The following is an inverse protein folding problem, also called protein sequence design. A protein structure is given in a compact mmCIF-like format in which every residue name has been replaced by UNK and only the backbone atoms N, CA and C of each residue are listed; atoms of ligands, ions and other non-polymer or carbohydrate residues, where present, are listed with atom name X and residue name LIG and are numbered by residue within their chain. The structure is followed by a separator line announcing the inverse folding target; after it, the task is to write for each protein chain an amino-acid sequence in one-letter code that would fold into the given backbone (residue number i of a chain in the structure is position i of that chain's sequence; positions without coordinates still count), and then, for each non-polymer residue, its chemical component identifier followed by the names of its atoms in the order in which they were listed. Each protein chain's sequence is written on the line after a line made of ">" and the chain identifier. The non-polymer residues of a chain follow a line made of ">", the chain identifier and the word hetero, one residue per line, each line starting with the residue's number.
data_IF_930135430176
#
_entry.id   IF_930135430176
#
_cell.length_a   1.000
_cell.length_b   1.000
_cell.length_c   1.000
_cell.angle_alpha   90.00
_cell.angle_beta   90.00
_cell.angle_gamma   90.00
#
_symmetry.space_group_name_H-M   'P 1'
#
loop_
_entity.id
_entity.type
_entity.pdbx_description
1 polymer ?
#
# COMPACT_ATOMS: atom_id res chain seq x y z
N UNK A 1 18.48 -14.93 27.00
CA UNK A 1 18.74 -15.40 25.42
C UNK A 1 18.01 -16.15 24.73
N UNK A 2 17.04 -15.15 24.36
CA UNK A 2 16.25 -15.98 23.44
C UNK A 2 16.61 -16.19 22.05
N UNK A 3 16.92 -17.47 21.50
CA UNK A 3 17.43 -17.32 20.16
C UNK A 3 16.73 -17.28 18.91
N UNK A 4 16.91 -16.63 17.70
CA UNK A 4 15.64 -16.24 17.01
C UNK A 4 16.40 -17.35 15.94
N UNK A 5 15.31 -18.21 15.53
CA UNK A 5 14.89 -19.17 14.63
C UNK A 5 15.32 -18.38 13.39
N UNK A 6 16.54 -18.73 13.13
CA UNK A 6 17.31 -18.03 11.67
C UNK A 6 15.76 -19.05 10.49
N UNK A 7 15.30 -18.50 9.77
CA UNK A 7 14.83 -18.50 8.93
C UNK A 7 16.17 -19.13 7.32
N UNK A 8 16.64 -20.65 7.69
CA UNK A 8 17.73 -21.02 6.58
C UNK A 8 16.88 -21.62 5.65
N UNK A 9 16.68 -21.21 4.44
CA UNK A 9 16.28 -21.58 3.02
C UNK A 9 16.79 -20.95 2.02
N UNK A 10 16.51 -21.71 1.00
CA UNK A 10 17.62 -21.00 -0.47
C UNK A 10 17.07 -19.68 -0.43
N UNK A 11 18.03 -18.93 -1.18
CA UNK A 11 17.74 -17.57 -1.92
C UNK A 11 16.54 -17.85 -2.90
N UNK A 12 15.46 -16.74 -2.17
CA UNK A 12 14.43 -16.66 -3.30
C UNK A 12 13.79 -15.46 -4.03
N UNK A 13 14.17 -15.60 -5.18
CA UNK A 13 13.59 -14.62 -6.21
C UNK A 13 12.21 -14.06 -5.99
N UNK A 14 11.79 -12.87 -5.83
CA UNK A 14 10.95 -12.54 -5.63
C UNK A 14 10.49 -10.89 -6.85
N UNK A 15 9.16 -10.95 -7.18
CA UNK A 15 9.18 -9.63 -7.87
C UNK A 15 9.17 -8.32 -7.33
N UNK A 16 10.19 -7.84 -7.42
CA UNK A 16 10.24 -6.18 -6.58
C UNK A 16 9.59 -4.98 -7.97
N UNK A 17 8.58 -4.57 -7.04
CA UNK A 17 7.34 -3.92 -7.70
C UNK A 17 7.81 -2.35 -7.51
N UNK A 18 8.22 -1.72 -8.57
CA UNK A 18 8.03 0.29 -8.66
C UNK A 18 6.53 0.65 -8.91
N UNK A 19 5.97 0.74 -7.84
CA UNK A 19 4.51 1.68 -7.78
C UNK A 19 4.12 2.84 -8.49
N UNK A 20 5.40 3.23 -8.45
CA UNK A 20 5.38 4.80 -9.07
C UNK A 20 5.43 4.42 -10.77
N UNK A 21 5.94 3.28 -11.44
CA UNK A 21 6.10 2.61 -12.93
C UNK A 21 4.48 1.91 -13.26
N UNK A 22 4.06 1.01 -12.02
CA UNK A 22 3.04 0.01 -12.24
C UNK A 22 1.86 1.00 -12.50
N UNK A 23 1.32 1.29 -11.49
CA UNK A 23 0.09 1.82 -11.25
C UNK A 23 -0.25 2.69 -12.38
N UNK A 24 0.59 3.74 -13.20
CA UNK A 24 0.27 4.20 -14.26
C UNK A 24 -0.07 2.96 -15.53
N UNK A 25 0.86 1.75 -15.85
CA UNK A 25 0.81 0.70 -16.80
C UNK A 25 -0.45 0.07 -16.33
N UNK A 26 -1.11 -0.25 -14.64
CA UNK A 26 -2.22 -0.47 -14.35
C UNK A 26 -3.48 0.11 -15.33
N UNK A 27 -3.06 1.50 -15.03
CA UNK A 27 -4.32 2.36 -15.27
C UNK A 27 -4.69 2.35 -17.03
N UNK A 28 -3.49 2.11 -17.78
CA UNK A 28 -3.03 2.12 -19.33
C UNK A 28 -3.72 0.94 -19.70
N UNK A 29 -3.94 -0.49 -19.22
CA UNK A 29 -4.18 -1.55 -19.13
C UNK A 29 -5.78 -1.50 -19.17
N UNK A 30 -6.05 -0.94 -18.76
CA UNK A 30 -7.98 -0.99 -17.75
C UNK A 30 -8.11 0.05 -19.39
N UNK A 31 -7.90 1.11 -19.75
CA UNK A 31 -8.23 1.84 -20.52
C UNK A 31 -8.11 1.11 -22.19
N UNK A 32 -6.48 0.21 -22.50
CA UNK A 32 -6.99 -0.02 -23.56
C UNK A 32 -8.06 -1.25 -23.49
N UNK A 33 -8.35 -1.36 -22.64
CA UNK A 33 -9.42 -3.03 -22.14
C UNK A 33 -10.67 -2.24 -22.59
N UNK A 34 -10.69 -0.96 -22.43
CA UNK A 34 -11.86 0.00 -22.91
C UNK A 34 -12.84 0.63 -21.46
N UNK A 35 -11.72 0.34 -20.87
CA UNK A 35 -12.80 1.35 -19.22
C UNK A 35 -12.03 2.69 -19.09
N UNK A 36 -13.14 3.15 -18.25
CA UNK A 36 -12.69 4.78 -17.92
C UNK A 36 -12.38 4.34 -16.99
N UNK A 37 -11.49 5.98 -16.45
CA UNK A 37 -10.52 5.51 -15.44
C UNK A 37 -11.26 7.68 -14.72
N UNK A 38 -11.79 7.36 -13.72
CA UNK A 38 -12.56 8.91 -13.31
C UNK A 38 -11.82 9.41 -12.19
N UNK A 39 -10.66 10.43 -11.56
CA UNK A 39 -10.60 11.05 -10.21
C UNK A 39 -11.95 11.73 -9.87
N UNK A 40 -12.54 11.29 -8.94
CA UNK A 40 -13.52 11.34 -8.27
C UNK A 40 -13.76 10.84 -6.64
N UNK A 41 -14.45 11.76 -5.62
CA UNK A 41 -14.92 11.58 -4.55
C UNK A 41 -16.30 10.72 -4.55
N UNK A 42 -16.10 9.66 -3.90
CA UNK A 42 -17.51 9.43 -3.71
C UNK A 42 -17.88 9.09 -1.75
N UNK A 43 -19.20 9.55 -1.42
CA UNK A 43 -19.43 9.44 -0.42
C UNK A 43 -20.32 8.36 0.05
N UNK A 44 -20.56 7.71 -0.36
CA UNK A 44 -21.57 6.64 -0.68
C UNK A 44 -21.59 5.59 -1.83
N UNK A 45 -21.71 4.35 -1.69
CA UNK A 45 -22.02 2.78 -2.62
C UNK A 45 -22.88 3.48 -3.81
N UNK A 46 -23.51 3.87 -3.30
CA UNK A 46 -24.69 4.70 -4.41
C UNK A 46 -24.31 6.03 -5.51
N UNK A 47 -23.97 7.05 -4.73
CA UNK A 47 -23.02 8.03 -5.62
C UNK A 47 -21.37 7.21 -6.39
N UNK A 48 -20.98 6.10 -5.71
CA UNK A 48 -20.07 5.47 -6.56
C UNK A 48 -20.84 4.89 -7.81
N UNK A 49 -22.09 3.92 -7.70
CA UNK A 49 -22.76 3.51 -8.74
C UNK A 49 -22.94 4.33 -9.97
N UNK A 50 -23.12 5.46 -9.80
CA UNK A 50 -23.59 6.95 -10.62
C UNK A 50 -25.34 6.88 -10.23
N UNK A 51 -25.58 6.25 -9.42
CA UNK A 51 -27.31 6.06 -9.44
C UNK A 51 -27.64 7.60 -8.66
N UNK A 52 -28.74 8.07 -9.63
CA UNK A 52 -29.23 9.45 -9.02
C UNK A 52 -30.86 9.22 -8.51
N UNK A 53 -31.24 10.07 -7.27
CA UNK A 53 -31.87 10.13 -6.61
C UNK A 53 -33.12 9.90 -7.59
N UNK A 54 -34.30 8.79 -7.26
CA UNK A 54 -35.09 8.37 -7.89
C UNK A 54 -35.56 7.47 -8.58
N UNK A 55 -34.25 6.09 -8.33
CA UNK A 55 -34.16 4.56 -8.94
C UNK A 55 -34.19 4.24 -10.12
N UNK A 56 -34.09 4.99 -11.23
CA UNK A 56 -33.89 4.66 -12.45
C UNK A 56 -32.47 5.08 -12.95
N UNK A 57 -32.37 3.77 -13.23
CA UNK A 57 -31.59 3.05 -14.75
C UNK A 57 -30.24 3.41 -15.47
N UNK A 58 -29.66 4.37 -14.76
CA UNK A 58 -28.30 5.34 -15.38
C UNK A 58 -27.17 4.59 -14.86
N UNK A 59 -26.73 3.87 -13.52
CA UNK A 59 -25.70 3.72 -12.94
C UNK A 59 -25.11 1.89 -13.21
N UNK A 60 -23.74 2.15 -12.75
CA UNK A 60 -23.06 0.16 -12.94
C UNK A 60 -23.98 -0.80 -11.71
N UNK A 61 -24.61 -1.81 -12.48
CA UNK A 61 -25.37 -2.66 -12.25
C UNK A 61 -24.50 -3.41 -10.97
N UNK A 62 -23.41 -3.19 -10.72
CA UNK A 62 -22.01 -3.75 -9.73
C UNK A 62 -20.91 -2.90 -9.54
N UNK A 63 -21.02 -2.59 -7.94
CA UNK A 63 -19.76 -1.77 -7.60
C UNK A 63 -18.85 -2.64 -7.09
N UNK A 64 -17.88 -2.77 -6.97
CA UNK A 64 -16.49 -3.60 -6.54
C UNK A 64 -15.89 -2.52 -5.58
N UNK A 65 -15.93 -2.63 -4.50
CA UNK A 65 -15.77 -1.67 -3.52
C UNK A 65 -13.94 -1.82 -2.88
N UNK A 66 -13.44 -1.15 -3.44
CA UNK A 66 -11.80 -1.04 -3.44
C UNK A 66 -10.57 0.42 -2.39
N UNK A 67 -11.55 0.50 -1.50
CA UNK A 67 -11.70 2.16 -0.67
C UNK A 67 -10.95 1.94 0.67
N UNK A 68 -10.24 1.03 0.51
CA UNK A 68 -9.16 0.38 1.72
C UNK A 68 -9.65 1.00 2.83
N UNK A 69 -8.44 1.85 3.41
CA UNK A 69 -8.63 2.36 4.58
C UNK A 69 -9.67 3.18 4.71
N UNK A 70 -10.09 3.67 3.36
CA UNK A 70 -11.57 4.67 3.48
C UNK A 70 -13.16 3.95 3.60
N UNK A 71 -12.74 2.82 3.40
CA UNK A 71 -14.02 1.85 4.17
C UNK A 71 -14.62 2.10 5.47
N UNK A 72 -13.82 2.34 6.10
CA UNK A 72 -13.96 3.23 7.56
C UNK A 72 -15.08 4.26 7.43
N UNK A 73 -15.08 5.66 6.58
CA UNK A 73 -15.62 6.27 6.69
C UNK A 73 -17.24 5.91 4.94
N UNK A 74 -16.87 5.08 4.34
CA UNK A 74 -18.06 5.00 3.13
C UNK A 74 -18.96 3.77 3.26
N UNK A 75 -18.42 3.19 4.26
CA UNK A 75 -19.47 1.85 4.65
C UNK A 75 -19.32 1.69 5.69
N UNK A 76 -19.17 2.47 7.05
CA UNK A 76 -18.79 2.41 8.55
C UNK A 76 -18.01 1.28 8.97
N UNK A 77 -16.98 0.64 8.34
CA UNK A 77 -16.68 -0.34 8.86
C UNK A 77 -15.55 -0.05 9.93
N UNK A 78 -15.71 -0.59 11.48
CA UNK A 78 -15.29 -0.43 12.65
C UNK A 78 -13.78 -1.35 12.39
N UNK A 79 -14.02 -2.02 11.76
CA UNK A 79 -12.67 -3.57 11.79
C UNK A 79 -11.22 -2.82 11.14
N UNK A 80 -11.73 -1.90 10.22
CA UNK A 80 -10.62 -1.24 9.19
C UNK A 80 -9.69 -0.08 10.34
N UNK A 81 -8.36 -0.25 10.16
CA UNK A 81 -7.94 0.32 11.14
C UNK A 81 -6.40 0.47 10.37
N UNK A 82 -5.83 1.65 10.74
CA UNK A 82 -4.40 1.99 9.89
C UNK A 82 -3.15 1.56 10.65
N UNK A 83 -2.38 1.00 10.22
CA UNK A 83 -0.98 0.19 10.64
C UNK A 83 -0.04 0.88 10.03
N UNK A 84 0.43 2.39 11.08
CA UNK A 84 1.65 3.64 10.20
C UNK A 84 2.82 2.44 9.69
N UNK A 85 3.21 2.52 8.20
CA UNK A 85 4.53 1.93 8.02
C UNK A 85 5.35 3.25 7.66
N UNK A 86 6.50 3.63 8.15
CA UNK A 86 7.59 4.61 8.03
C UNK A 86 8.69 4.03 6.86
N UNK A 87 9.32 4.59 5.79
CA UNK A 87 10.22 4.44 4.84
C UNK A 87 10.94 5.86 5.05
N UNK A 88 12.38 5.40 4.68
CA UNK A 88 13.76 6.52 4.29
C UNK A 88 13.95 5.55 2.68
N UNK A 89 13.73 7.12 1.63
CA UNK A 89 14.49 6.32 0.51
C UNK A 89 15.96 7.63 0.20
N UNK A 90 16.68 6.14 -0.44
CA UNK A 90 17.90 7.26 -0.72
C UNK A 90 18.81 6.57 -1.96
N UNK A 91 20.02 7.40 -1.95
CA UNK A 91 20.88 6.82 -2.79
C UNK A 91 21.20 5.38 -2.87
N UNK A 92 21.28 4.48 -4.10
CA UNK A 92 21.24 3.23 -4.12
C UNK A 92 23.24 3.22 -4.36
N UNK A 93 23.22 2.78 -3.13
CA UNK A 93 24.89 1.97 -3.74
C UNK A 93 25.55 1.06 -3.75
N UNK A 94 24.64 0.79 -4.99
CA UNK A 94 24.76 -1.03 -5.52
C UNK A 94 24.32 -1.60 -4.94
N UNK A 95 23.60 -1.76 -4.46
CA UNK A 95 22.38 -2.39 -3.75
C UNK A 95 21.81 -3.40 -4.77
N UNK A 96 21.58 -4.50 -5.22
CA UNK A 96 20.81 -5.32 -6.17
C UNK A 96 19.95 -6.29 -5.54
N UNK A 97 20.53 -6.66 -4.80
CA UNK A 97 19.31 -8.18 -3.82
C UNK A 97 18.36 -6.99 -2.34
N UNK A 98 17.50 -7.89 -2.60
CA UNK A 98 16.27 -7.17 -1.91
C UNK A 98 16.59 -7.87 -0.56
N UNK A 99 16.38 -7.31 0.90
CA UNK A 99 16.46 -7.79 1.99
C UNK A 99 15.34 -7.72 2.92
N UNK A 100 14.79 -8.54 3.65
CA UNK A 100 14.01 -8.42 4.63
C UNK A 100 13.96 -9.19 5.89
N UNK A 101 14.17 -8.72 7.21
CA UNK A 101 13.78 -9.49 7.95
C UNK A 101 12.20 -9.98 8.57
N UNK A 102 12.16 -11.27 8.84
CA UNK A 102 10.81 -11.65 9.17
C UNK A 102 10.89 -11.25 10.88
N UNK A 103 10.38 -10.24 10.98
CA UNK A 103 9.46 -9.67 12.83
C UNK A 103 10.43 -10.30 13.53
N UNK A 104 11.71 -9.63 14.23
CA UNK A 104 11.88 -9.87 15.28
C UNK A 104 11.10 -9.20 16.28
N UNK A 105 10.80 -7.43 15.31
CA UNK A 105 10.22 -6.70 16.72
C UNK A 105 8.54 -6.53 15.36
N UNK A 106 7.39 -6.66 16.65
CA UNK A 106 5.88 -6.94 15.52
C UNK A 106 6.08 -4.75 15.38
N UNK A 107 6.61 -3.99 16.16
CA UNK A 107 6.68 -2.38 15.67
C UNK A 107 7.90 -1.94 14.95
N UNK A 108 9.01 -2.54 14.75
CA UNK A 108 10.29 -2.25 13.56
C UNK A 108 10.42 -3.56 13.12
N UNK A 109 9.81 -3.24 11.65
CA UNK A 109 10.65 -4.37 10.27
C UNK A 109 11.78 -3.63 9.84
N UNK A 110 13.11 -4.52 9.35
CA UNK A 110 13.64 -4.23 8.46
C UNK A 110 14.02 -4.44 7.13
N UNK A 111 13.77 -4.11 6.18
CA UNK A 111 13.97 -4.36 4.83
C UNK A 111 14.43 -2.89 3.76
N UNK A 112 15.08 -3.26 3.11
CA UNK A 112 16.35 -2.75 1.52
C UNK A 112 15.65 -3.57 0.46
N UNK A 113 15.01 -2.63 -0.21
CA UNK A 113 14.66 -2.69 -1.23
C UNK A 113 15.32 -2.07 -2.24
N UNK A 114 15.77 -2.62 -3.29
CA UNK A 114 16.53 -1.48 -4.58
C UNK A 114 15.62 -1.39 -5.40
N UNK A 115 15.29 0.01 -5.62
CA UNK A 115 14.21 0.13 -6.91
C UNK A 115 15.24 1.15 -7.78
N UNK A 116 14.95 1.30 -9.27
CA UNK A 116 14.80 2.54 -10.37
C UNK A 116 15.33 3.78 -9.67
N UNK A 117 14.54 4.53 -8.71
CA UNK A 117 15.11 5.45 -8.10
C UNK A 117 15.86 5.83 -6.62
N UNK A 118 16.39 4.30 -6.30
CA UNK A 118 16.94 4.52 -4.90
C UNK A 118 16.92 3.27 -4.21
N UNK A 119 17.67 3.38 -3.22
CA UNK A 119 16.66 2.13 -2.26
C UNK A 119 15.84 2.72 -1.22
N UNK A 120 14.38 1.97 -1.07
CA UNK A 120 13.80 2.11 -0.15
C UNK A 120 14.55 1.28 1.33
N UNK A 121 14.65 2.04 2.31
CA UNK A 121 14.84 1.13 3.71
C UNK A 121 13.68 1.61 4.52
N UNK A 122 13.14 0.97 4.93
CA UNK A 122 12.02 0.40 6.08
C UNK A 122 12.12 -0.42 7.02
N UNK A 123 11.73 -0.85 7.86
CA UNK A 123 10.41 -0.24 8.49
C UNK A 123 9.63 -0.05 9.58
N UNK A 124 8.51 0.98 10.02
CA UNK A 124 7.83 0.33 10.85
C UNK A 124 6.40 0.00 10.39
N UNK A 125 5.41 -0.76 11.81
CA UNK A 125 4.69 -0.59 11.74
C UNK A 125 3.87 -1.26 13.24
N UNK A 126 3.38 0.20 13.06
CA UNK A 126 2.31 1.09 14.13
C UNK A 126 1.39 1.13 14.04
N UNK A 127 0.61 0.04 15.12
CA UNK A 127 -0.80 -0.20 14.98
C UNK A 127 -1.88 1.23 15.14
N UNK A 128 -2.87 1.35 14.67
CA UNK A 128 -3.89 2.49 15.21
C UNK A 128 -3.50 3.81 14.94
N UNK A 129 -1.86 3.71 14.23
CA UNK A 129 -1.69 5.20 14.16
C UNK A 129 -1.90 5.63 12.56
N UNK A 130 -2.45 6.87 12.54
CA UNK A 130 -3.01 6.87 11.23
C UNK A 130 -1.93 9.03 10.97
N UNK A 131 -1.21 8.97 11.65
CA UNK A 131 -0.42 9.81 11.44
C UNK A 131 0.59 9.91 9.95
N UNK A 132 0.41 11.00 9.63
CA UNK A 132 0.83 11.30 8.23
C UNK A 132 2.18 12.09 8.24
N UNK A 133 2.82 12.57 9.26
CA UNK A 133 4.05 13.51 9.11
C UNK A 133 5.17 12.24 9.74
N UNK A 134 6.46 12.00 8.55
CA UNK A 134 7.87 11.54 8.69
C UNK A 134 7.84 11.60 10.31
N UNK A 135 8.45 10.84 10.92
CA UNK A 135 9.08 11.28 12.79
C UNK A 135 10.49 11.19 12.49
N UNK A 136 11.37 12.11 12.76
CA UNK A 136 12.60 12.21 12.37
C UNK A 136 13.13 11.35 13.16
N UNK A 137 13.15 10.77 14.01
CA UNK A 137 13.72 9.99 15.37
C UNK A 137 13.48 8.97 14.68
N UNK A 138 12.63 8.22 14.31
CA UNK A 138 12.12 6.82 13.64
C UNK A 138 13.50 6.76 12.07
N UNK A 139 13.72 8.21 11.71
CA UNK A 139 14.52 7.92 10.32
C UNK A 139 15.79 7.66 10.78
N UNK A 140 16.28 8.21 11.73
CA UNK A 140 17.55 8.16 12.29
C UNK A 140 18.34 7.20 13.27
N UNK A 141 17.42 6.46 13.89
CA UNK A 141 17.41 5.45 15.03
C UNK A 141 17.88 4.00 13.82
#
# INVERSE_FOLDING_TARGET
>A
PHGHAALVGPRTLAPLIDMRAYLPYLRGRLERAGGRYERRTATSLDEAAGATAGGAGDGAGVVVNCTGLGARELVPDPLMRPVRGQIVVVENPGVEEWYADPVSDPVHTTYILPQPFGAVLGGTAQDGSGETVPDPATAEA
#
